data_IF_533134762184
#
_entry.id   IF_533134762184
#
_cell.length_a   1.000
_cell.length_b   1.000
_cell.length_c   1.000
_cell.angle_alpha   90.00
_cell.angle_beta   90.00
_cell.angle_gamma   90.00
#
_symmetry.space_group_name_H-M   'P 1'
#
loop_
_entity.id
_entity.type
_entity.pdbx_description
1 polymer ?
#
# COMPACT_ATOMS: atom_id res chain seq x y z
N UNK A 1 17.45 2.91 8.55
CA UNK A 1 17.12 1.50 8.47
C UNK A 1 15.55 1.43 7.56
N UNK A 2 15.47 0.76 6.75
CA UNK A 2 14.32 0.39 6.03
C UNK A 2 13.95 -0.41 6.15
N UNK A 3 12.39 -0.59 6.40
CA UNK A 3 11.20 -1.53 7.36
C UNK A 3 10.31 -1.81 6.37
N UNK A 4 9.56 -3.33 6.28
CA UNK A 4 8.95 -3.39 5.50
C UNK A 4 8.04 -4.09 6.22
N UNK A 5 6.57 -3.98 6.15
CA UNK A 5 5.15 -4.37 7.15
C UNK A 5 5.08 -4.74 5.76
N UNK A 6 4.47 -5.95 5.67
CA UNK A 6 3.75 -7.03 4.56
C UNK A 6 2.53 -7.29 5.32
N UNK A 7 1.22 -6.88 4.48
CA UNK A 7 0.16 -7.32 4.28
C UNK A 7 -0.78 -8.28 3.42
N UNK A 8 -0.42 -9.63 3.57
CA UNK A 8 -0.65 -10.12 1.97
C UNK A 8 -0.92 -11.79 2.16
N UNK A 9 -1.15 -12.30 1.58
CA UNK A 9 -2.31 -13.28 1.31
C UNK A 9 -1.01 -14.55 0.83
N UNK A 10 -0.15 -13.78 0.25
CA UNK A 10 0.98 -14.65 -0.18
C UNK A 10 2.39 -14.43 1.13
N UNK A 11 2.29 -15.65 1.73
CA UNK A 11 3.67 -15.47 3.12
C UNK A 11 5.49 -15.52 2.78
N UNK A 12 5.92 -14.58 3.28
CA UNK A 12 7.14 -14.14 3.51
C UNK A 12 8.01 -15.01 3.26
N UNK A 13 8.02 -16.45 3.72
CA UNK A 13 8.63 -17.84 3.76
C UNK A 13 9.29 -18.24 2.86
N UNK A 14 8.29 -17.52 1.71
CA UNK A 14 8.46 -18.12 0.70
C UNK A 14 9.46 -17.35 -0.40
N UNK A 15 10.05 -16.14 -0.09
CA UNK A 15 10.42 -15.29 -0.68
C UNK A 15 11.75 -15.34 -1.07
N UNK A 16 12.40 -15.28 -2.06
CA UNK A 16 13.25 -14.98 -2.78
C UNK A 16 14.32 -14.19 -2.11
N UNK A 17 15.92 -14.41 -1.90
CA UNK A 17 16.78 -13.42 -1.38
C UNK A 17 16.52 -11.80 -1.88
N UNK A 18 16.22 -12.01 -3.40
CA UNK A 18 16.09 -10.46 -4.74
C UNK A 18 15.21 -9.87 -3.42
N UNK A 19 13.61 -10.92 -2.69
CA UNK A 19 12.28 -9.89 -2.58
C UNK A 19 12.93 -9.52 -1.26
N UNK A 20 13.72 -9.80 -0.58
CA UNK A 20 14.06 -9.70 0.88
C UNK A 20 15.46 -8.73 0.46
N UNK A 21 16.08 -8.41 0.04
CA UNK A 21 17.28 -7.95 0.23
C UNK A 21 17.28 -5.98 -0.08
N UNK A 22 16.09 -5.65 -0.21
CA UNK A 22 15.79 -3.89 0.17
C UNK A 22 15.32 -3.99 1.15
N UNK A 23 15.34 -4.74 2.38
CA UNK A 23 14.95 -4.08 3.43
C UNK A 23 16.19 -4.74 4.46
N UNK A 24 15.87 -4.09 5.75
CA UNK A 24 16.71 -4.31 7.29
C UNK A 24 15.84 -5.55 7.75
N UNK A 25 14.54 -5.24 7.85
CA UNK A 25 13.57 -5.48 9.21
C UNK A 25 12.19 -5.85 7.95
N UNK A 26 11.84 -6.98 7.94
CA UNK A 26 10.79 -7.65 7.71
C UNK A 26 9.60 -8.04 8.40
N UNK A 27 8.18 -7.37 8.68
CA UNK A 27 7.50 -7.75 9.81
C UNK A 27 5.96 -8.21 8.73
N UNK A 28 5.94 -9.30 8.83
CA UNK A 28 4.49 -10.00 8.13
C UNK A 28 3.74 -9.70 9.12
N UNK A 29 2.15 -9.46 8.63
CA UNK A 29 0.64 -10.10 8.60
C UNK A 29 0.34 -10.59 7.86
N UNK A 30 -0.25 -11.95 7.97
CA UNK A 30 -1.76 -12.48 6.91
C UNK A 30 -2.07 -11.43 6.76
N UNK A 31 -3.12 -11.33 5.34
CA UNK A 31 -4.16 -10.91 4.45
C UNK A 31 -5.26 -11.89 4.94
N UNK A 32 -6.60 -10.97 5.83
CA UNK A 32 -7.59 -11.87 6.20
C UNK A 32 -8.15 -12.53 5.01
N UNK A 33 -8.88 -13.39 4.97
CA UNK A 33 -10.00 -14.14 4.29
C UNK A 33 -11.12 -12.99 4.04
N UNK A 34 -11.68 -12.29 3.15
CA UNK A 34 -12.82 -11.56 2.83
C UNK A 34 -13.94 -12.58 2.60
N UNK A 35 -15.27 -13.07 3.19
CA UNK A 35 -16.42 -12.80 2.39
C UNK A 35 -16.98 -12.41 1.40
N UNK A 36 -16.98 -13.43 0.01
CA UNK A 36 -17.38 -12.77 -0.74
C UNK A 36 -18.95 -12.34 -0.80
N UNK A 37 -19.67 -12.37 0.31
CA UNK A 37 -20.75 -11.78 0.71
C UNK A 37 -20.60 -10.80 1.20
N UNK A 38 -19.81 -10.41 2.25
CA UNK A 38 -19.45 -9.24 3.06
C UNK A 38 -19.82 -8.10 2.57
N UNK A 39 -20.70 -7.59 3.81
CA UNK A 39 -21.08 -6.44 3.29
C UNK A 39 -20.02 -5.25 3.35
N UNK A 40 -20.08 -3.81 2.45
CA UNK A 40 -19.55 -3.05 2.64
C UNK A 40 -18.67 -2.54 4.07
N UNK A 41 -19.92 -1.86 4.91
CA UNK A 41 -19.76 -2.21 6.75
C UNK A 41 -18.22 -3.34 7.18
N UNK A 42 -18.68 -4.52 6.54
CA UNK A 42 -17.82 -5.36 7.00
C UNK A 42 -16.53 -5.36 7.02
N UNK A 43 -16.19 -5.35 5.51
CA UNK A 43 -14.48 -5.06 4.64
C UNK A 43 -14.53 -3.10 5.16
N UNK A 44 -14.81 -2.03 5.98
CA UNK A 44 -14.79 -1.17 6.65
C UNK A 44 -14.12 -1.39 8.19
N UNK A 45 -15.01 -2.39 8.86
CA UNK A 45 -14.24 -2.81 10.25
C UNK A 45 -13.04 -3.60 9.79
N UNK A 46 -13.30 -4.92 9.06
CA UNK A 46 -11.70 -5.24 8.96
C UNK A 46 -10.71 -4.30 8.57
N UNK A 47 -10.97 -3.47 8.01
CA UNK A 47 -9.74 -2.18 7.51
C UNK A 47 -9.67 -1.84 8.60
N UNK A 48 -10.65 -1.01 9.15
CA UNK A 48 -10.04 -0.61 10.25
C UNK A 48 -9.01 -1.21 11.24
N UNK A 49 -9.51 -2.39 11.95
CA UNK A 49 -8.68 -3.45 12.51
C UNK A 49 -6.96 -3.53 11.89
N UNK A 50 -6.70 -3.72 10.38
CA UNK A 50 -5.54 -3.51 10.28
C UNK A 50 -5.10 -2.41 10.39
N UNK A 51 -5.41 -1.40 10.39
CA UNK A 51 -5.07 0.31 10.26
C UNK A 51 -4.57 0.37 11.74
N UNK A 52 -5.25 -0.19 12.71
CA UNK A 52 -5.17 0.07 14.33
C UNK A 52 -3.46 -0.61 14.25
N UNK A 53 -3.37 -2.07 13.67
CA UNK A 53 -2.26 -2.67 13.58
C UNK A 53 -1.27 -2.16 12.76
N UNK A 54 -1.37 -1.63 12.24
CA UNK A 54 -0.08 -0.70 10.97
C UNK A 54 0.35 0.09 12.00
N UNK A 55 -0.41 0.72 12.84
CA UNK A 55 -0.21 2.28 13.98
C UNK A 55 0.80 2.20 14.85
N UNK A 56 0.38 0.83 15.18
CA UNK A 56 0.99 0.04 16.63
C UNK A 56 2.46 -0.24 16.09
N UNK A 57 2.36 -1.00 14.60
CA UNK A 57 4.04 -1.32 14.71
C UNK A 57 4.85 -0.32 13.53
N UNK A 58 3.90 0.29 13.38
CA UNK A 58 5.11 1.28 12.49
C UNK A 58 5.25 2.97 13.09
N UNK A 59 4.53 3.16 14.58
CA UNK A 59 4.29 4.15 15.11
C UNK A 59 3.92 4.91 14.74
N UNK A 60 2.98 5.10 13.54
CA UNK A 60 2.21 6.25 12.82
C UNK A 60 1.23 6.62 13.48
N UNK A 61 0.61 7.60 13.19
CA UNK A 61 -0.84 8.37 13.93
C UNK A 61 -2.00 8.24 13.47
N UNK A 62 -3.43 7.46 13.87
CA UNK A 62 -4.16 7.93 13.52
C UNK A 62 -4.49 8.93 13.58
N UNK A 63 -5.26 10.20 13.11
CA UNK A 63 -6.08 11.81 13.19
C UNK A 63 -7.11 11.57 12.66
N UNK A 64 -7.97 12.66 13.23
CA UNK A 64 -9.28 12.75 12.51
C UNK A 64 -8.94 13.68 11.97
N UNK A 65 -9.03 14.23 10.49
CA UNK A 65 -9.21 15.21 9.48
C UNK A 65 -10.44 15.97 9.52
N UNK A 66 -10.81 17.17 9.56
CA UNK A 66 -11.68 17.86 9.13
C UNK A 66 -11.64 18.39 7.48
N UNK A 67 -12.75 18.22 6.63
CA UNK A 67 -12.65 18.50 5.55
C UNK A 67 -13.46 19.92 5.36
N UNK A 68 -13.76 20.37 4.60
CA UNK A 68 -14.48 22.02 3.81
C UNK A 68 -15.55 22.19 4.79
N UNK A 69 -16.39 21.02 4.57
CA UNK A 69 -17.90 21.35 4.99
C UNK A 69 -18.45 20.60 6.67
N UNK A 70 -17.14 20.38 7.33
CA UNK A 70 -16.58 19.84 8.69
C UNK A 70 -16.64 18.19 9.02
N UNK A 71 -16.85 17.78 7.59
CA UNK A 71 -16.81 16.42 8.34
C UNK A 71 -15.62 16.11 7.97
N UNK A 72 -15.80 14.65 9.39
CA UNK A 72 -14.28 14.16 9.85
C UNK A 72 -14.09 13.32 9.59
N UNK A 73 -12.84 13.07 9.21
CA UNK A 73 -12.22 11.36 8.12
C UNK A 73 -11.26 11.36 8.96
N UNK A 74 -10.98 10.00 9.07
CA UNK A 74 -9.58 9.31 10.11
C UNK A 74 -8.78 8.92 8.69
N UNK A 75 -7.89 9.57 8.98
CA UNK A 75 -6.81 9.67 8.54
C UNK A 75 -5.17 9.13 9.18
N UNK A 76 -4.62 8.05 8.54
CA UNK A 76 -2.96 7.88 8.91
C UNK A 76 -2.17 8.79 8.47
N UNK A 77 -1.72 9.55 9.32
CA UNK A 77 -0.05 10.22 9.09
C UNK A 77 0.74 9.77 9.75
N UNK A 78 1.87 9.45 8.04
CA UNK A 78 2.83 8.33 8.18
C UNK A 78 3.82 9.60 9.12
N UNK A 79 4.79 8.80 9.98
CA UNK A 79 6.54 9.57 10.14
C UNK A 79 7.36 8.82 8.94
N UNK A 80 8.37 9.57 9.07
CA UNK A 80 9.61 9.20 8.27
C UNK A 80 11.01 8.52 9.41
N UNK A 81 10.28 7.60 9.75
CA UNK A 81 10.92 6.50 10.77
C UNK A 81 11.05 5.08 10.21
N UNK A 82 11.45 4.97 8.78
CA UNK A 82 12.43 4.16 7.93
C UNK A 82 10.82 3.33 7.65
N UNK A 83 9.77 3.09 7.95
CA UNK A 83 8.55 2.12 8.04
C UNK A 83 8.37 2.39 6.39
N UNK A 84 7.77 1.12 5.32
CA UNK A 84 7.30 0.81 4.63
C UNK A 84 5.52 0.43 4.80
N UNK A 85 5.18 0.26 3.70
CA UNK A 85 4.10 -0.56 3.77
C UNK A 85 3.85 -1.85 2.30
N UNK A 86 3.25 -2.92 2.35
CA UNK A 86 2.83 -3.17 0.98
C UNK A 86 1.37 -3.98 1.61
N UNK A 87 0.33 -3.91 0.91
CA UNK A 87 -0.58 -4.25 1.15
C UNK A 87 -0.92 -5.10 -0.14
N UNK A 88 -1.26 -6.52 0.11
CA UNK A 88 -1.42 -7.28 -1.02
C UNK A 88 -2.72 -8.50 -0.58
N UNK A 89 -4.03 -8.65 -1.41
CA UNK A 89 -4.73 -9.52 -1.19
C UNK A 89 -6.58 -8.73 -2.00
N UNK A 90 -7.34 -9.44 -1.48
CA UNK A 90 -8.55 -8.70 -1.82
C UNK A 90 -8.73 -7.59 -2.17
N UNK A 91 -9.24 -6.64 -3.71
CA UNK A 91 -8.91 -5.71 -4.01
C UNK A 91 -10.23 -4.62 -3.15
N UNK A 92 -10.81 -5.02 -2.72
CA UNK A 92 -12.00 -4.01 -1.77
C UNK A 92 -11.68 -3.49 -0.41
N UNK A 93 -10.70 -4.56 0.15
CA UNK A 93 -10.27 -4.48 1.33
C UNK A 93 -8.79 -3.70 1.30
N UNK A 94 -7.68 -4.19 0.35
CA UNK A 94 -6.34 -3.17 0.36
C UNK A 94 -7.23 -1.76 -0.23
N UNK A 95 -8.73 -1.43 -1.03
CA UNK A 95 -8.82 -0.52 -1.33
C UNK A 95 -9.40 0.71 -0.08
N UNK A 96 -9.86 -0.18 0.78
CA UNK A 96 -10.38 0.62 2.22
C UNK A 96 -9.18 0.99 2.87
N UNK A 97 -8.23 0.13 3.03
CA UNK A 97 -7.21 0.30 3.57
C UNK A 97 -6.09 1.63 3.12
N UNK A 98 -6.18 1.39 2.19
CA UNK A 98 -5.20 3.00 1.39
C UNK A 98 -6.12 4.34 1.48
N UNK A 99 -7.50 4.18 1.60
CA UNK A 99 -8.51 5.31 1.65
C UNK A 99 -8.17 5.63 3.29
N UNK A 100 -7.80 4.98 4.25
CA UNK A 100 -7.44 5.54 5.02
C UNK A 100 -5.82 6.72 5.53
N UNK A 101 -4.78 6.17 4.46
CA UNK A 101 -4.10 6.93 4.01
C UNK A 101 -3.82 8.31 3.51
N UNK A 102 -3.57 9.47 4.34
CA UNK A 102 -3.53 10.69 3.43
C UNK A 102 -2.39 10.96 2.58
N UNK A 103 -2.25 11.47 1.92
CA UNK A 103 -1.46 12.00 0.76
C UNK A 103 0.03 11.68 0.29
N UNK A 104 0.57 11.29 1.20
CA UNK A 104 2.12 10.54 1.74
C UNK A 104 1.79 9.07 1.23
N UNK A 105 1.98 9.22 -0.20
CA UNK A 105 1.21 7.78 -1.22
C UNK A 105 3.34 7.37 -0.53
N UNK A 106 4.07 7.89 -0.61
CA UNK A 106 5.81 7.61 -0.41
C UNK A 106 5.88 6.14 0.50
N UNK A 107 5.31 6.08 1.20
CA UNK A 107 5.28 4.34 2.03
C UNK A 107 4.64 3.66 1.32
N UNK A 108 4.43 3.79 0.71
CA UNK A 108 3.68 2.44 -0.21
C UNK A 108 4.50 1.71 -0.95
N UNK A 109 5.03 0.30 -1.02
CA UNK A 109 5.53 -0.26 -1.79
C UNK A 109 4.42 -1.33 -2.38
N UNK A 110 5.17 -1.39 -3.56
CA UNK A 110 4.47 -2.57 -4.81
C UNK A 110 5.15 -4.12 -5.10
N UNK A 111 5.13 -5.16 -4.86
CA UNK A 111 6.46 -6.41 -5.53
C UNK A 111 5.68 -6.39 -6.71
N UNK A 112 6.14 -5.84 -8.08
CA UNK A 112 6.21 -5.77 -9.00
C UNK A 112 6.78 -7.41 -9.50
N UNK A 113 5.89 -8.23 -10.81
CA UNK A 113 6.13 -9.70 -10.99
C UNK A 113 5.88 -9.59 -12.77
N UNK A 114 6.60 -10.28 -13.51
CA UNK A 114 6.89 -10.70 -14.69
C UNK A 114 6.12 -12.41 -14.72
N UNK A 115 4.81 -11.99 -15.18
CA UNK A 115 4.00 -13.56 -15.61
C UNK A 115 5.08 -14.23 -17.00
N UNK A 116 5.14 -15.24 -16.80
CA UNK A 116 5.99 -16.10 -17.58
C UNK A 116 5.04 -17.51 -17.77
N UNK A 117 4.79 -17.81 -18.86
CA UNK A 117 4.03 -19.05 -19.26
C UNK A 117 5.19 -20.51 -19.61
N UNK A 118 5.18 -21.63 -18.89
CA UNK A 118 6.31 -22.45 -19.14
C UNK A 118 5.15 -23.51 -19.36
N UNK A 119 5.75 -24.73 -20.19
CA UNK A 119 5.31 -25.29 -20.69
C UNK A 119 6.14 -26.80 -20.53
N UNK A 120 4.92 -27.36 -19.88
CA UNK A 120 6.02 -29.23 -19.43
C UNK A 120 5.24 -30.11 -20.26
N UNK A 121 5.91 -31.14 -20.91
CA UNK A 121 5.64 -32.22 -21.15
C UNK A 121 5.21 -33.09 -20.43
N UNK A 122 4.49 -33.34 -19.72
CA UNK A 122 4.38 -34.67 -18.99
C UNK A 122 3.75 -35.47 -19.07
N UNK A 123 4.16 -37.29 -19.10
CA UNK A 123 3.47 -38.18 -19.61
C UNK A 123 3.01 -37.83 -20.93
N UNK A 124 3.38 -37.19 -21.80
CA UNK A 124 2.40 -36.94 -23.15
C UNK A 124 1.70 -35.78 -23.19
N UNK A 125 1.32 -35.50 -21.85
CA UNK A 125 0.23 -33.95 -21.91
C UNK A 125 1.17 -32.94 -21.17
N UNK A 126 0.80 -31.83 -22.19
CA UNK A 126 1.10 -30.69 -21.65
C UNK A 126 0.17 -29.93 -20.97
N UNK A 127 1.23 -29.30 -20.38
CA UNK A 127 0.59 -28.79 -18.52
C UNK A 127 1.50 -27.24 -18.61
N UNK A 128 0.15 -26.46 -18.68
CA UNK A 128 0.36 -24.90 -19.17
C UNK A 128 1.16 -24.40 -17.23
N UNK A 129 2.13 -23.90 -17.10
CA UNK A 129 2.71 -23.31 -15.55
C UNK A 129 2.54 -21.65 -15.66
N UNK A 130 1.42 -20.86 -15.22
CA UNK A 130 2.16 -19.90 -14.89
C UNK A 130 3.22 -19.41 -13.47
N UNK A 131 4.26 -18.98 -14.10
CA UNK A 131 5.14 -18.42 -12.93
C UNK A 131 5.16 -16.83 -13.10
N UNK A 132 4.96 -16.18 -11.86
CA UNK A 132 5.22 -14.90 -11.23
C UNK A 132 6.38 -14.90 -10.79
N UNK A 133 7.58 -14.60 -11.52
CA UNK A 133 8.70 -13.89 -10.82
C UNK A 133 8.82 -12.39 -10.40
N UNK A 134 9.53 -12.41 -9.24
CA UNK A 134 9.64 -10.91 -8.72
C UNK A 134 10.79 -10.26 -9.74
N UNK A 135 10.41 -8.81 -9.67
CA UNK A 135 11.15 -7.81 -10.64
C UNK A 135 11.44 -6.77 -9.57
N UNK A 136 10.80 -6.22 -9.40
CA UNK A 136 11.45 -4.52 -8.24
C UNK A 136 10.20 -4.55 -7.07
N UNK A 137 10.45 -3.82 -6.34
CA UNK A 137 9.89 -2.70 -5.24
C UNK A 137 9.81 -1.72 -6.16
N UNK A 138 8.43 -1.19 -6.43
CA UNK A 138 7.92 -0.13 -6.87
C UNK A 138 7.41 0.72 -5.57
N UNK A 139 8.04 1.82 -5.96
CA UNK A 139 7.13 2.96 -4.66
C UNK A 139 6.46 4.23 -5.58
N UNK A 140 5.46 4.48 -4.97
CA UNK A 140 4.68 5.99 -5.44
C UNK A 140 5.45 7.25 -5.68
N UNK A 141 6.55 7.26 -5.23
CA UNK A 141 7.34 8.28 -5.27
C UNK A 141 8.59 8.34 -6.03
N UNK A 142 8.54 6.97 -6.53
CA UNK A 142 9.48 6.80 -8.01
C UNK A 142 8.99 8.29 -8.89
N UNK A 143 10.32 8.57 -9.21
CA UNK A 143 10.14 9.91 -10.54
C UNK A 143 9.74 8.92 -11.84
N UNK A 144 8.58 9.68 -12.43
CA UNK A 144 8.35 9.63 -13.53
C UNK A 144 9.53 9.46 -14.55
N UNK A 145 9.79 8.16 -15.51
CA UNK A 145 10.75 8.20 -16.38
C UNK A 145 11.05 9.38 -17.21
N UNK A 146 9.93 10.08 -17.35
CA UNK A 146 10.06 11.45 -18.45
C UNK A 146 8.71 11.98 -18.29
N UNK A 147 8.38 12.32 -17.24
CA UNK A 147 7.20 13.61 -17.32
C UNK A 147 6.52 14.40 -18.43
N UNK A 148 6.40 13.86 -20.11
CA UNK A 148 6.31 15.26 -20.51
C UNK A 148 4.79 15.90 -20.19
N UNK A 149 4.94 16.60 -19.21
CA UNK A 149 3.95 16.98 -18.41
C UNK A 149 4.27 18.72 -18.80
N UNK A 150 2.57 19.35 -19.32
CA UNK A 150 3.06 21.42 -20.01
C UNK A 150 3.20 21.67 -18.29
N UNK A 151 3.73 23.46 -18.54
CA UNK A 151 4.02 23.75 -17.31
C UNK A 151 2.72 24.20 -16.98
N UNK A 152 1.61 24.44 -17.34
CA UNK A 152 0.44 24.64 -16.81
C UNK A 152 -0.26 23.57 -15.94
N UNK A 153 0.42 22.59 -16.23
CA UNK A 153 -0.34 21.22 -15.49
C UNK A 153 0.69 21.16 -14.49
N UNK A 154 1.82 21.15 -14.74
CA UNK A 154 2.57 21.48 -12.98
C UNK A 154 2.44 22.52 -11.84
N UNK A 155 2.00 23.54 -13.05
CA UNK A 155 1.50 24.84 -11.82
C UNK A 155 0.24 24.55 -11.00
N UNK A 156 -1.19 23.89 -11.98
CA UNK A 156 -2.07 23.28 -11.42
C UNK A 156 -1.55 21.89 -10.14
N UNK A 157 -1.28 21.02 -10.42
CA UNK A 157 -0.23 20.57 -9.37
C UNK A 157 0.67 20.83 -8.03
N UNK A 158 1.14 21.94 -8.80
CA UNK A 158 1.97 22.67 -7.10
C UNK A 158 0.40 23.69 -6.33
N UNK A 159 -0.27 24.04 -7.07
CA UNK A 159 -1.35 25.32 -6.57
C UNK A 159 -2.47 23.65 -5.74
N UNK A 160 -2.70 22.95 -6.33
CA UNK A 160 -3.51 21.78 -5.73
C UNK A 160 -2.23 20.95 -4.21
N UNK A 161 -1.30 20.93 -4.42
CA UNK A 161 -0.30 20.81 -2.96
C UNK A 161 -0.44 22.04 -2.39
N UNK A 162 -0.07 22.79 -2.46
CA UNK A 162 -0.33 24.09 -1.22
C UNK A 162 -1.66 24.50 -0.69
N UNK A 163 -3.08 24.29 -1.10
CA UNK A 163 -4.24 24.33 -0.86
C UNK A 163 -4.11 23.55 -0.27
N UNK A 164 -4.24 22.13 -0.28
CA UNK A 164 -3.91 20.53 0.09
C UNK A 164 -2.98 20.69 1.79
N UNK A 165 -2.02 21.31 1.83
CA UNK A 165 -1.17 21.21 2.89
C UNK A 165 -1.27 22.61 3.87
N UNK A 166 -2.30 23.53 3.57
CA UNK A 166 -3.54 24.53 4.93
C UNK A 166 -4.52 23.45 5.28
N UNK A 167 -4.73 22.55 4.88
CA UNK A 167 -6.25 21.79 5.45
C UNK A 167 -5.63 20.76 6.22
N UNK A 168 -4.30 20.49 6.84
CA UNK A 168 -3.63 19.50 7.74
C UNK A 168 -3.78 20.01 8.83
N UNK A 169 -3.91 21.63 9.61
CA UNK A 169 -3.49 22.01 10.37
C UNK A 169 -4.55 22.26 11.91
N UNK A 170 -5.25 21.18 11.51
CA UNK A 170 -6.47 20.74 12.76
C UNK A 170 -6.17 19.13 13.19
N UNK A 171 -5.04 18.76 13.84
CA UNK A 171 -4.49 17.54 14.28
C UNK A 171 -5.17 17.87 15.72
N UNK A 172 -6.57 16.72 16.14
CA UNK A 172 -6.77 16.60 17.25
C UNK A 172 -6.06 15.23 17.92
N UNK A 173 -4.97 15.81 18.14
CA UNK A 173 -4.28 14.12 19.20
C UNK A 173 -5.49 14.01 20.15
N UNK A 174 -5.29 12.30 20.40
CA UNK A 174 -5.97 11.61 21.54
C UNK A 174 -5.28 11.39 22.35
#
# INVERSE_FOLDING_TARGET
>A
MKKLLVISNHPVERWTEEQKRDWDDIVYLPFPQIDPEASQQDVQDIAYSLITKIVDITGWKLVYLQDMDGLLMKQVVCQDNGWYVSVQGEFSLCFEIYRYFAVYGNRFVFPTTKREAIEEVVDGKSIKKSVFRFVKWRNLDEPEANPKISPEVKNKIEEGKRQRAKYISVVIDI
#
